data_IF_574295252229
#
_entry.id   IF_574295252229
#
_cell.length_a   1.000
_cell.length_b   1.000
_cell.length_c   1.000
_cell.angle_alpha   90.00
_cell.angle_beta   90.00
_cell.angle_gamma   90.00
#
_symmetry.space_group_name_H-M   'P 1'
#
loop_
_entity.id
_entity.type
_entity.pdbx_description
1 polymer ?
#
# COMPACT_ATOMS: atom_id res chain seq x y z
N UNK A 1 18.59 -37.59 6.94
CA UNK A 1 18.38 -36.23 7.68
C UNK A 1 17.63 -35.48 6.58
N UNK A 2 16.70 -34.72 7.06
CA UNK A 2 15.44 -33.95 6.03
C UNK A 2 16.60 -33.08 5.44
N UNK A 3 16.85 -32.41 4.80
CA UNK A 3 17.58 -31.21 3.86
C UNK A 3 16.33 -30.06 4.67
N UNK A 4 16.78 -29.34 5.40
CA UNK A 4 16.58 -27.79 5.71
C UNK A 4 16.00 -27.59 4.76
N UNK A 5 14.61 -26.85 4.78
CA UNK A 5 14.01 -26.75 3.47
C UNK A 5 14.18 -25.80 3.19
N UNK A 6 14.90 -25.05 1.82
CA UNK A 6 14.61 -24.53 1.08
C UNK A 6 13.22 -24.28 0.56
N UNK A 7 12.25 -23.15 0.99
CA UNK A 7 11.07 -23.15 0.92
C UNK A 7 10.77 -23.06 -1.13
N UNK A 8 9.49 -23.62 -0.92
CA UNK A 8 9.31 -23.92 -2.33
C UNK A 8 7.51 -24.13 -2.36
N UNK A 9 6.66 -23.08 -3.16
CA UNK A 9 5.26 -23.38 -3.07
C UNK A 9 4.97 -24.68 -4.16
N UNK A 10 4.10 -25.33 -3.60
CA UNK A 10 3.60 -26.36 -4.33
C UNK A 10 2.50 -26.07 -5.60
N UNK A 11 1.71 -25.32 -4.66
CA UNK A 11 0.69 -24.72 -5.28
C UNK A 11 0.74 -23.20 -5.37
N UNK A 12 -0.09 -22.55 -6.27
CA UNK A 12 -0.43 -20.82 -5.72
C UNK A 12 -1.59 -20.93 -4.93
N UNK A 13 -2.14 -21.52 -4.16
CA UNK A 13 -2.89 -20.98 -2.98
C UNK A 13 -1.72 -21.68 -1.94
N UNK A 14 -0.91 -21.71 -1.76
CA UNK A 14 0.08 -22.09 -0.72
C UNK A 14 0.75 -20.96 -0.10
N UNK A 15 0.56 -20.24 -0.71
CA UNK A 15 1.24 -18.40 -0.34
C UNK A 15 -0.45 -17.49 -0.39
N UNK A 16 -0.70 -17.85 1.23
CA UNK A 16 -1.72 -17.07 1.73
C UNK A 16 -2.21 -15.20 0.50
N UNK A 17 -0.83 -14.71 0.98
CA UNK A 17 -0.67 -13.42 0.93
C UNK A 17 -0.26 -12.76 -0.63
N UNK A 18 -0.02 -13.70 -1.43
CA UNK A 18 -0.02 -13.69 -2.71
C UNK A 18 -0.62 -12.67 -3.29
N UNK A 19 -2.38 -13.01 -3.26
CA UNK A 19 -2.91 -12.09 -4.37
C UNK A 19 -4.30 -12.27 -2.96
N UNK A 20 -4.49 -10.88 -2.54
CA UNK A 20 -5.55 -10.66 -1.78
C UNK A 20 -6.44 -9.87 -2.24
N UNK A 21 -7.76 -10.07 -2.83
CA UNK A 21 -8.96 -9.41 -3.78
C UNK A 21 -9.95 -8.80 -2.25
N UNK A 22 -10.47 -8.18 -2.52
CA UNK A 22 -11.59 -7.05 -1.44
C UNK A 22 -12.71 -7.66 -2.34
N UNK A 23 -13.67 -7.42 -0.89
CA UNK A 23 -15.16 -7.67 -2.13
C UNK A 23 -15.56 -5.85 -3.00
N UNK A 24 -15.40 -5.11 -2.19
CA UNK A 24 -16.12 -3.70 -2.93
C UNK A 24 -14.64 -2.66 -3.53
N UNK A 25 -14.98 -2.18 -4.53
CA UNK A 25 -14.34 -1.45 -5.06
C UNK A 25 -14.31 -0.03 -4.38
N UNK A 26 -13.33 0.98 -4.31
CA UNK A 26 -13.36 2.40 -3.75
C UNK A 26 -14.65 3.08 -4.60
N UNK A 27 -14.75 4.04 -4.42
CA UNK A 27 -15.90 4.98 -5.08
C UNK A 27 -14.56 6.54 -5.31
N UNK A 28 -15.06 6.79 -7.00
CA UNK A 28 -13.86 8.06 -6.73
C UNK A 28 -14.43 9.33 -6.05
N UNK A 29 -15.16 9.43 -5.23
CA UNK A 29 -15.41 10.52 -3.95
C UNK A 29 -14.90 10.14 -2.97
N UNK A 30 -14.85 8.49 -2.49
CA UNK A 30 -13.75 8.21 -1.46
C UNK A 30 -12.30 7.96 -1.80
N UNK A 31 -12.12 8.01 -2.82
CA UNK A 31 -10.56 7.98 -3.26
C UNK A 31 -9.82 9.56 -3.27
N UNK A 32 -10.44 10.29 -3.77
CA UNK A 32 -10.19 11.74 -3.41
C UNK A 32 -10.38 12.32 -2.41
N UNK A 33 -11.24 11.46 -1.21
CA UNK A 33 -11.46 11.92 0.00
C UNK A 33 -9.95 11.08 0.74
N UNK A 34 -9.45 9.93 0.34
CA UNK A 34 -8.69 8.80 1.14
C UNK A 34 -7.33 9.90 0.69
N UNK A 35 -7.00 10.55 -0.36
CA UNK A 35 -5.89 11.63 -0.68
C UNK A 35 -5.86 12.19 -0.24
N UNK A 36 -7.09 13.34 -0.01
CA UNK A 36 -6.85 14.73 1.13
C UNK A 36 -6.17 14.06 2.37
N UNK A 37 -7.50 12.84 2.86
CA UNK A 37 -6.49 12.57 4.31
C UNK A 37 -5.13 11.82 4.37
N UNK A 38 -4.79 11.51 3.81
CA UNK A 38 -3.43 10.69 3.55
C UNK A 38 -2.44 12.27 3.60
N UNK A 39 -3.26 13.17 2.89
CA UNK A 39 -1.93 14.30 2.16
C UNK A 39 -1.75 14.89 3.85
N UNK A 40 -2.75 14.95 4.84
CA UNK A 40 -3.00 15.63 6.15
C UNK A 40 -2.19 14.59 7.03
N UNK A 41 -2.40 13.74 7.32
CA UNK A 41 -1.98 12.11 7.94
C UNK A 41 -0.27 12.52 7.76
N UNK A 42 0.08 12.30 6.31
CA UNK A 42 1.62 12.75 6.32
C UNK A 42 2.38 14.14 6.85
N UNK A 43 1.56 15.00 6.67
CA UNK A 43 1.96 16.04 7.76
C UNK A 43 2.87 15.78 9.16
N UNK A 44 4.00 16.20 9.10
CA UNK A 44 4.49 15.93 11.05
C UNK A 44 3.31 17.04 11.70
N UNK A 45 3.70 15.95 12.69
CA UNK A 45 2.60 16.94 14.15
C UNK A 45 0.95 17.54 13.39
N UNK A 46 0.83 16.56 12.59
CA UNK A 46 -0.48 16.88 11.68
C UNK A 46 -1.56 17.05 13.44
N UNK A 47 -1.85 16.19 13.84
CA UNK A 47 -2.66 16.17 15.70
C UNK A 47 -2.53 17.05 16.17
N UNK A 48 -1.31 18.03 16.59
CA UNK A 48 -1.20 19.08 16.83
C UNK A 48 -1.53 20.03 16.08
N UNK A 49 -1.19 20.07 15.00
CA UNK A 49 -1.55 21.52 13.97
C UNK A 49 -3.57 21.55 13.79
N UNK A 50 -4.06 20.26 13.98
CA UNK A 50 -5.24 20.18 13.76
C UNK A 50 -6.11 20.97 14.80
N UNK A 51 -5.58 21.61 16.19
CA UNK A 51 -6.11 22.12 16.75
C UNK A 51 -5.77 24.00 16.54
N UNK A 52 -4.97 24.23 15.70
CA UNK A 52 -5.70 25.52 14.86
C UNK A 52 -5.99 25.59 13.84
N UNK A 53 -7.37 26.75 14.36
CA UNK A 53 -8.21 26.79 13.54
C UNK A 53 -7.72 27.47 12.48
N UNK A 54 -6.72 28.46 12.29
CA UNK A 54 -6.25 28.73 10.83
C UNK A 54 -5.92 27.78 9.98
N UNK A 55 -5.20 26.56 10.67
CA UNK A 55 -4.91 25.56 9.86
C UNK A 55 -5.95 24.81 9.23
N UNK A 56 -6.32 24.24 10.18
CA UNK A 56 -8.01 23.90 9.73
C UNK A 56 -8.83 24.49 8.72
N UNK A 57 -8.86 25.88 8.33
CA UNK A 57 -9.15 26.83 7.66
C UNK A 57 -8.34 26.47 6.26
N UNK A 58 -7.16 26.72 6.62
CA UNK A 58 -6.48 26.62 5.17
C UNK A 58 -6.34 24.93 5.02
N UNK A 59 -6.50 23.98 5.24
CA UNK A 59 -6.93 22.60 5.49
C UNK A 59 -8.14 22.67 4.18
N UNK A 60 -9.02 23.13 4.89
CA UNK A 60 -10.24 23.36 4.35
C UNK A 60 -10.41 23.79 2.92
N UNK A 61 -9.51 25.04 2.64
CA UNK A 61 -9.46 25.52 1.33
C UNK A 61 -8.27 25.11 0.63
N UNK A 62 -7.75 24.37 0.75
CA UNK A 62 -6.82 23.58 0.27
C UNK A 62 -7.45 22.12 -0.43
N UNK A 63 -8.33 21.55 0.12
CA UNK A 63 -8.77 20.51 0.30
C UNK A 63 -10.26 20.15 -0.90
N UNK A 64 -10.51 21.46 -1.48
CA UNK A 64 -12.08 21.48 -2.46
C UNK A 64 -13.08 20.44 -2.13
N UNK A 65 -12.76 20.18 -0.62
CA UNK A 65 -13.91 19.39 0.26
C UNK A 65 -15.55 20.15 0.36
N UNK A 66 -16.23 19.85 0.51
CA UNK A 66 -17.85 20.73 0.68
C UNK A 66 -17.71 20.54 2.49
N UNK A 67 -18.77 21.64 2.79
CA UNK A 67 -18.76 21.63 4.60
C UNK A 67 -18.59 20.53 5.25
N UNK A 68 -19.55 19.64 4.72
CA UNK A 68 -20.24 18.54 5.45
C UNK A 68 -19.22 17.44 5.21
N UNK A 69 -18.31 17.34 4.19
CA UNK A 69 -17.52 16.43 3.71
C UNK A 69 -16.13 16.79 4.55
N UNK A 70 -15.78 18.12 5.16
CA UNK A 70 -14.39 18.25 5.78
C UNK A 70 -14.99 18.09 6.95
N UNK A 71 -16.24 18.48 7.58
CA UNK A 71 -16.54 18.29 9.12
C UNK A 71 -16.42 16.62 9.21
N UNK A 72 -16.68 15.55 8.26
CA UNK A 72 -16.17 14.12 8.17
C UNK A 72 -14.94 13.79 8.20
N UNK A 73 -14.57 14.60 7.31
CA UNK A 73 -12.90 14.60 7.76
C UNK A 73 -11.93 15.21 8.92
N UNK A 74 -12.28 15.91 9.31
CA UNK A 74 -12.07 16.52 10.97
C UNK A 74 -12.11 15.50 11.88
N UNK A 75 -13.70 14.70 11.90
CA UNK A 75 -14.08 13.90 13.04
C UNK A 75 -13.33 12.79 12.61
N UNK A 76 -12.62 12.14 11.29
CA UNK A 76 -12.03 10.83 11.08
C UNK A 76 -10.80 10.82 12.21
N UNK A 77 -9.82 12.26 11.73
CA UNK A 77 -8.38 13.02 12.21
C UNK A 77 -9.11 12.75 13.90
N UNK A 78 -9.86 13.46 14.19
CA UNK A 78 -10.06 13.18 15.76
C UNK A 78 -10.22 11.35 16.09
N UNK A 79 -10.54 11.21 15.41
CA UNK A 79 -10.67 9.55 16.12
C UNK A 79 -9.27 8.90 15.97
N UNK A 80 -8.42 9.42 14.90
CA UNK A 80 -7.36 8.62 14.90
C UNK A 80 -6.06 9.27 15.96
N UNK A 81 -6.60 10.59 16.48
CA UNK A 81 -6.06 10.89 18.38
C UNK A 81 -6.36 10.45 19.05
N UNK A 82 -7.75 10.33 19.36
CA UNK A 82 -8.01 9.47 20.36
C UNK A 82 -7.42 8.06 20.47
N UNK A 83 -7.79 6.89 19.10
CA UNK A 83 -7.67 5.57 19.55
C UNK A 83 -5.71 5.84 20.01
N UNK A 84 -4.98 6.39 18.99
CA UNK A 84 -3.53 6.43 18.63
C UNK A 84 -3.21 6.82 19.57
N UNK A 85 -3.28 7.71 20.30
CA UNK A 85 -2.88 8.20 21.28
C UNK A 85 -2.22 9.28 20.98
N UNK A 86 -2.09 10.03 20.49
CA UNK A 86 -1.41 11.14 19.88
C UNK A 86 -1.28 12.32 20.79
N UNK A 87 -0.28 12.43 21.87
CA UNK A 87 -0.21 13.20 22.47
C UNK A 87 0.56 14.07 22.77
N UNK A 88 0.34 15.59 23.19
CA UNK A 88 1.53 16.36 22.62
C UNK A 88 2.30 16.15 24.08
N UNK A 89 1.98 15.62 25.17
CA UNK A 89 2.70 15.45 26.22
C UNK A 89 3.61 14.35 25.91
N UNK A 90 4.85 14.18 26.27
CA UNK A 90 5.59 12.59 26.37
C UNK A 90 5.53 11.44 27.26
N UNK A 91 4.44 11.88 28.12
CA UNK A 91 3.32 10.93 28.73
C UNK A 91 2.26 9.99 27.88
N UNK A 92 2.57 8.87 27.73
CA UNK A 92 1.36 7.74 27.19
C UNK A 92 0.62 7.93 28.56
N UNK A 93 -0.81 7.87 28.14
CA UNK A 93 -2.16 8.04 28.74
C UNK A 93 -1.68 6.30 29.60
N UNK A 94 -1.75 5.93 30.86
CA UNK A 94 -1.72 4.20 30.58
C UNK A 94 -3.20 3.41 30.26
N UNK A 95 -2.81 3.18 29.08
CA UNK A 95 -3.98 2.85 28.28
C UNK A 95 -3.52 1.23 28.90
N UNK A 96 -4.56 0.48 28.57
CA UNK A 96 -5.11 -0.89 28.39
C UNK A 96 -5.08 -1.74 27.16
N UNK A 97 -5.15 -0.50 25.94
CA UNK A 97 -4.87 -1.06 24.70
C UNK A 97 -4.26 -1.80 23.64
N UNK A 98 -4.69 -2.67 22.91
CA UNK A 98 -3.58 -3.40 22.53
C UNK A 98 -2.76 -2.84 21.69
N UNK A 99 -2.97 -1.23 20.70
CA UNK A 99 -2.39 -0.70 19.82
C UNK A 99 -1.00 -0.18 20.39
N UNK A 100 0.08 -0.03 19.33
CA UNK A 100 1.20 0.43 19.74
C UNK A 100 1.06 2.09 19.55
N UNK A 101 1.62 2.76 20.33
CA UNK A 101 1.39 4.08 20.64
C UNK A 101 2.34 4.86 19.48
N UNK A 102 1.50 6.04 18.69
CA UNK A 102 2.23 6.76 18.00
C UNK A 102 2.43 5.80 16.44
N UNK A 103 1.67 4.85 16.35
CA UNK A 103 1.57 4.15 15.03
C UNK A 103 -0.01 4.45 14.50
N UNK A 104 -0.25 5.19 13.23
CA UNK A 104 -0.99 5.77 12.35
C UNK A 104 -1.54 5.08 11.29
N UNK A 105 -2.83 4.41 10.87
CA UNK A 105 -3.11 3.62 9.99
C UNK A 105 -3.46 4.74 9.08
N UNK A 106 -3.19 4.54 7.52
CA UNK A 106 -3.01 5.41 6.46
C UNK A 106 -4.20 4.91 5.46
N UNK A 107 -5.22 5.80 5.03
CA UNK A 107 -6.23 5.28 4.14
C UNK A 107 -6.14 3.97 3.40
N UNK A 108 -5.10 3.93 2.59
CA UNK A 108 -4.62 2.76 2.37
C UNK A 108 -4.45 1.15 3.17
N UNK A 109 -5.43 0.43 2.78
CA UNK A 109 -5.98 -0.97 3.82
C UNK A 109 -4.41 -2.08 4.03
N UNK A 110 -4.50 -1.77 5.63
CA UNK A 110 -2.87 -2.54 5.58
C UNK A 110 -2.05 -2.11 5.42
N UNK A 111 -2.00 -0.83 5.22
CA UNK A 111 -0.75 0.63 5.49
C UNK A 111 -0.59 1.54 6.70
N UNK A 112 0.73 1.36 7.43
CA UNK A 112 0.35 1.78 8.45
C UNK A 112 1.88 3.08 8.75
N UNK A 113 2.04 4.04 9.27
CA UNK A 113 2.95 4.95 9.75
C UNK A 113 3.38 5.31 10.75
N UNK A 114 4.48 5.80 11.00
CA UNK A 114 4.86 6.62 12.43
C UNK A 114 6.04 7.49 11.27
N UNK A 115 5.70 8.70 12.44
CA UNK A 115 7.14 9.91 11.97
C UNK A 115 7.90 10.34 13.61
N UNK A 116 7.72 9.13 14.36
CA UNK A 116 8.21 9.37 15.94
C UNK A 116 8.97 8.21 16.73
N UNK A 117 8.54 7.09 16.10
CA UNK A 117 9.40 5.72 16.17
C UNK A 117 10.58 5.85 16.24
N UNK A 118 11.33 5.79 15.19
CA UNK A 118 12.60 6.03 14.71
C UNK A 118 13.27 7.72 14.91
N UNK A 119 14.50 7.06 16.34
CA UNK A 119 15.26 8.29 17.14
C UNK A 119 16.43 8.68 16.36
N UNK A 120 16.90 10.22 16.51
CA UNK A 120 17.84 10.51 15.74
C UNK A 120 18.96 9.66 15.49
N UNK A 121 19.93 9.34 16.38
CA UNK A 121 20.54 8.47 16.72
C UNK A 121 20.89 7.38 16.46
N UNK A 122 19.50 6.46 15.97
CA UNK A 122 19.87 5.57 15.55
C UNK A 122 19.82 5.71 13.78
N UNK A 123 19.56 6.96 13.39
CA UNK A 123 18.80 6.94 11.72
C UNK A 123 20.34 7.62 11.64
N UNK A 124 21.30 8.27 12.48
CA UNK A 124 22.96 8.66 11.96
C UNK A 124 23.43 7.41 11.71
N UNK A 125 23.25 6.31 13.05
CA UNK A 125 24.23 5.38 12.87
C UNK A 125 23.93 4.37 11.75
N UNK A 126 22.82 4.30 11.05
CA UNK A 126 22.12 3.83 9.89
C UNK A 126 22.98 4.27 8.47
N UNK A 127 22.85 5.67 8.62
CA UNK A 127 23.49 6.59 7.67
C UNK A 127 25.22 6.10 8.33
N UNK A 128 25.93 6.43 8.47
CA UNK A 128 27.49 6.45 8.70
C UNK A 128 27.78 5.22 8.65
N UNK A 129 26.87 3.91 9.24
CA UNK A 129 27.51 2.43 8.74
C UNK A 129 27.04 1.79 7.47
N UNK A 130 26.01 2.90 6.84
CA UNK A 130 25.58 2.17 5.27
C UNK A 130 26.57 3.00 4.38
N UNK A 131 27.16 4.45 4.80
CA UNK A 131 28.29 5.27 3.50
C UNK A 131 29.08 4.47 2.85
N UNK A 132 30.08 3.48 3.96
CA UNK A 132 31.44 2.62 3.34
C UNK A 132 30.64 1.57 1.98
N UNK A 133 29.15 0.83 2.71
CA UNK A 133 28.71 -0.13 1.30
C UNK A 133 28.21 0.78 -0.11
N UNK A 134 27.31 2.08 0.06
CA UNK A 134 26.80 2.64 -0.47
C UNK A 134 28.14 3.01 -1.77
N UNK A 135 29.40 3.68 -1.07
CA UNK A 135 30.64 3.82 -1.87
C UNK A 135 31.38 2.65 -2.19
N UNK A 136 30.93 1.50 -2.11
CA UNK A 136 31.89 0.36 -2.56
C UNK A 136 30.68 -0.27 -4.08
N UNK A 137 29.47 0.22 -3.45
CA UNK A 137 28.23 -0.47 -4.52
C UNK A 137 28.16 0.92 -5.73
N UNK A 138 28.30 1.70 -5.54
CA UNK A 138 28.90 2.98 -6.88
C UNK A 138 30.14 2.75 -7.59
N UNK A 139 31.35 2.18 -6.80
CA UNK A 139 32.71 1.86 -7.48
C UNK A 139 32.29 0.82 -8.14
N UNK A 140 31.55 -0.30 -7.94
CA UNK A 140 30.87 -1.31 -8.65
C UNK A 140 30.09 -1.16 -9.90
N UNK A 141 29.51 -0.40 -9.88
CA UNK A 141 28.48 0.09 -10.42
C UNK A 141 27.23 -0.67 -10.34
N UNK A 142 26.73 -0.93 -9.00
CA UNK A 142 25.43 -1.63 -9.20
C UNK A 142 24.39 -0.97 -9.09
N UNK A 143 24.33 -0.29 -10.23
CA UNK A 143 22.67 0.75 -10.66
C UNK A 143 21.82 -0.47 -10.84
N UNK A 144 20.75 -0.14 -10.38
CA UNK A 144 19.23 -0.84 -10.89
C UNK A 144 19.49 -0.53 -12.41
N UNK A 145 18.76 -1.99 -13.14
CA UNK A 145 18.45 -2.19 -14.33
C UNK A 145 17.04 -1.00 -15.06
N UNK A 146 17.00 -0.35 -16.16
CA UNK A 146 16.48 0.36 -16.91
C UNK A 146 16.12 1.60 -15.67
N UNK A 147 16.96 2.05 -14.92
CA UNK A 147 16.69 3.50 -13.93
C UNK A 147 17.69 4.47 -14.59
N UNK A 148 18.50 4.23 -15.56
CA UNK A 148 19.29 5.34 -16.15
C UNK A 148 20.47 6.00 -14.78
N UNK A 149 20.50 4.89 -14.49
CA UNK A 149 21.75 5.08 -13.41
C UNK A 149 21.60 5.82 -12.03
N UNK A 150 20.31 6.27 -11.93
CA UNK A 150 19.75 6.75 -11.13
C UNK A 150 19.39 5.89 -9.60
N UNK A 151 18.97 4.67 -9.53
CA UNK A 151 18.47 4.04 -8.66
C UNK A 151 20.28 2.98 -8.05
N UNK A 152 20.86 3.49 -7.18
CA UNK A 152 22.07 2.56 -6.91
C UNK A 152 21.59 1.57 -5.82
N UNK A 153 21.83 -0.01 -6.24
CA UNK A 153 21.30 -1.33 -5.33
C UNK A 153 22.74 -1.46 -4.43
N UNK A 154 22.54 -0.76 -3.19
CA UNK A 154 23.86 -0.90 -1.87
C UNK A 154 23.49 -2.39 -1.55
N UNK A 155 22.23 -2.52 -1.09
CA UNK A 155 21.67 -4.32 -0.45
C UNK A 155 20.56 -4.36 -1.34
N UNK A 156 20.70 -5.38 -2.23
CA UNK A 156 19.41 -5.68 -2.84
C UNK A 156 19.41 -7.44 -2.79
N UNK A 157 18.38 -7.80 -2.81
CA UNK A 157 18.13 -9.52 -2.76
C UNK A 157 18.25 -9.81 -4.02
N UNK A 158 18.27 -9.33 -4.81
CA UNK A 158 19.15 -10.22 -6.68
C UNK A 158 20.31 -10.42 -7.00
N UNK A 159 20.84 -9.03 -6.20
CA UNK A 159 22.49 -9.25 -6.56
C UNK A 159 23.62 -10.78 -6.19
N UNK A 160 22.85 -11.72 -5.11
CA UNK A 160 23.55 -12.22 -4.56
C UNK A 160 22.15 -13.29 -4.19
N UNK A 161 21.34 -13.67 -4.86
CA UNK A 161 20.43 -14.35 -4.70
C UNK A 161 20.74 -15.97 -5.03
N UNK A 162 19.77 -17.08 -4.60
CA UNK A 162 20.30 -18.31 -5.02
C UNK A 162 20.12 -18.55 -6.39
N UNK A 163 21.10 -19.23 -7.05
CA UNK A 163 21.07 -20.18 -7.81
C UNK A 163 21.04 -21.51 -7.94
N UNK A 164 20.05 -21.84 -8.82
CA UNK A 164 19.60 -23.25 -8.65
C UNK A 164 20.79 -24.77 -9.64
N UNK A 165 21.53 -24.91 -8.96
CA UNK A 165 22.45 -25.81 -9.14
C UNK A 165 23.73 -24.93 -9.23
N UNK A 166 23.75 -23.95 -8.67
CA UNK A 166 24.92 -23.16 -8.78
C UNK A 166 25.19 -22.82 -7.02
N UNK A 167 24.46 -22.52 -6.88
CA UNK A 167 24.65 -22.07 -4.86
C UNK A 167 25.13 -23.09 -4.15
N UNK A 168 26.32 -22.61 -3.56
CA UNK A 168 26.69 -23.72 -2.49
C UNK A 168 25.91 -23.60 -1.24
N UNK A 169 25.80 -24.63 -0.19
CA UNK A 169 25.38 -24.31 1.13
C UNK A 169 26.06 -25.89 1.75
N UNK A 170 25.79 -25.24 3.19
CA UNK A 170 26.68 -26.21 4.08
C UNK A 170 25.61 -26.42 4.95
N UNK A 171 25.32 -27.91 5.47
CA UNK A 171 24.70 -28.23 5.94
C UNK A 171 25.33 -28.47 7.81
N UNK A 172 26.60 -27.96 8.21
CA UNK A 172 27.05 -27.79 9.30
C UNK A 172 26.23 -25.88 10.26
N UNK A 173 25.94 -25.98 11.48
CA UNK A 173 25.68 -24.91 11.79
C UNK A 173 26.37 -24.84 12.94
N UNK A 174 27.66 -23.94 12.20
CA UNK A 174 28.40 -23.17 12.49
C UNK A 174 27.85 -21.71 12.70
N UNK A 175 28.55 -21.16 14.03
CA UNK A 175 28.35 -19.60 14.34
C UNK A 175 28.67 -19.08 13.12
N UNK A 176 27.56 -17.79 12.83
CA UNK A 176 27.46 -16.90 11.99
C UNK A 176 29.51 -16.88 11.77
N UNK A 177 30.30 -16.10 12.58
CA UNK A 177 31.80 -15.88 12.64
C UNK A 177 32.99 -17.26 12.60
N UNK A 178 31.72 -18.48 12.46
CA UNK A 178 32.99 -19.83 11.76
C UNK A 178 32.38 -20.63 10.69
N UNK A 179 31.40 -19.86 9.97
CA UNK A 179 30.92 -20.76 8.79
C UNK A 179 31.39 -20.50 7.60
N UNK A 180 32.24 -21.86 7.45
CA UNK A 180 33.07 -22.27 5.90
C UNK A 180 32.77 -20.74 4.83
N UNK A 181 33.73 -20.12 4.34
CA UNK A 181 33.28 -18.99 3.05
C UNK A 181 32.65 -19.43 1.77
N UNK A 182 32.38 -21.15 1.28
CA UNK A 182 31.72 -22.00 0.68
C UNK A 182 31.53 -22.87 0.83
N UNK A 183 30.05 -22.92 1.06
CA UNK A 183 29.42 -24.56 1.03
C UNK A 183 29.79 -25.59 0.48
N UNK A 184 29.90 -26.88 1.22
CA UNK A 184 30.33 -28.42 1.21
C UNK A 184 29.48 -29.00 -0.38
N UNK A 185 28.05 -28.31 -0.62
CA UNK A 185 27.23 -29.31 -1.67
C UNK A 185 26.65 -27.91 -2.34
N UNK A 186 26.06 -28.27 -3.24
CA UNK A 186 25.36 -27.12 -4.36
C UNK A 186 24.01 -27.64 -4.53
N UNK A 187 23.04 -26.12 -4.16
CA UNK A 187 21.60 -26.39 -3.94
C UNK A 187 20.71 -26.82 -5.01
N UNK A 188 19.98 -27.50 -5.08
CA UNK A 188 19.27 -27.66 -6.26
C UNK A 188 18.19 -27.94 -5.58
N UNK A 189 16.60 -27.47 -6.34
CA UNK A 189 15.33 -27.66 -6.09
C UNK A 189 15.07 -28.34 -7.56
N UNK A 190 13.98 -28.93 -7.12
CA UNK A 190 13.07 -29.29 -8.58
C UNK A 190 12.20 -27.95 -9.37
N UNK A 191 12.33 -28.59 -10.60
CA UNK A 191 11.34 -27.34 -11.53
C UNK A 191 9.81 -27.00 -10.85
N UNK A 192 9.10 -26.10 -10.94
CA UNK A 192 8.00 -25.49 -10.43
C UNK A 192 7.16 -25.53 -12.00
N UNK A 193 5.98 -26.43 -11.78
CA UNK A 193 5.16 -25.74 -13.11
C UNK A 193 4.03 -24.43 -12.46
N UNK A 194 4.19 -24.31 -11.36
CA UNK A 194 3.56 -22.99 -10.74
C UNK A 194 3.70 -21.76 -11.45
N UNK A 195 2.95 -20.91 -11.97
CA UNK A 195 3.17 -19.79 -12.78
C UNK A 195 3.40 -18.59 -12.18
N UNK A 196 4.12 -18.14 -11.97
CA UNK A 196 5.32 -16.45 -11.40
C UNK A 196 6.31 -17.57 -10.61
N UNK A 197 6.33 -18.82 -10.63
CA UNK A 197 7.55 -18.98 -9.50
C UNK A 197 8.74 -19.22 -10.48
N UNK A 198 10.10 -18.22 -10.16
CA UNK A 198 11.31 -18.85 -11.15
C UNK A 198 11.73 -20.23 -10.64
N UNK A 199 12.39 -21.07 -11.81
CA UNK A 199 13.09 -21.80 -11.62
C UNK A 199 14.34 -22.04 -11.49
N UNK A 200 15.25 -20.76 -11.92
CA UNK A 200 16.10 -20.41 -11.61
C UNK A 200 17.14 -19.57 -10.45
N UNK A 201 16.17 -18.76 -9.86
CA UNK A 201 16.60 -17.78 -9.19
C UNK A 201 15.56 -17.57 -8.17
N UNK A 202 16.03 -17.45 -6.76
CA UNK A 202 15.48 -17.39 -5.58
C UNK A 202 16.05 -16.16 -4.19
N UNK A 203 15.61 -15.66 -3.89
CA UNK A 203 15.66 -14.34 -3.10
C UNK A 203 16.07 -15.27 -1.55
N UNK A 204 17.64 -15.04 -0.90
CA UNK A 204 17.64 -15.78 0.02
C UNK A 204 17.52 -14.81 1.61
N UNK A 205 16.39 -15.35 2.16
CA UNK A 205 16.00 -14.75 3.65
C UNK A 205 17.53 -14.55 4.75
N UNK A 206 17.18 -13.87 5.50
CA UNK A 206 18.36 -14.19 6.83
C UNK A 206 17.22 -14.74 7.75
N UNK A 207 17.39 -15.29 8.75
CA UNK A 207 16.76 -15.93 10.06
C UNK A 207 17.06 -14.96 11.26
N UNK A 208 15.70 -13.73 11.27
CA UNK A 208 15.41 -13.28 13.12
C UNK A 208 15.13 -13.82 13.84
N UNK A 209 15.14 -14.12 14.75
CA UNK A 209 14.92 -14.73 16.42
C UNK A 209 13.78 -13.08 17.02
N UNK A 210 12.63 -13.43 17.62
CA UNK A 210 11.90 -12.11 18.17
C UNK A 210 12.06 -13.32 19.13
N UNK A 211 12.22 -12.68 20.22
CA UNK A 211 12.27 -13.54 21.70
C UNK A 211 10.42 -12.63 22.19
N UNK A 212 10.61 -13.29 23.35
CA UNK A 212 9.34 -13.27 24.31
C UNK A 212 8.97 -11.79 24.66
N UNK A 213 10.20 -10.78 24.54
CA UNK A 213 10.02 -9.18 24.80
C UNK A 213 10.04 -8.29 23.50
N UNK A 214 9.84 -9.48 22.78
CA UNK A 214 10.51 -8.78 21.29
C UNK A 214 11.53 -8.03 20.43
N UNK A 215 12.51 -8.44 21.16
CA UNK A 215 14.19 -8.32 20.69
C UNK A 215 14.25 -8.95 19.47
N UNK A 216 14.73 -8.65 18.72
CA UNK A 216 15.54 -9.18 17.67
C UNK A 216 16.68 -9.43 17.10
N UNK A 217 17.29 -10.49 16.75
CA UNK A 217 18.71 -10.97 16.71
C UNK A 217 18.76 -12.34 14.87
N UNK A 218 19.13 -11.31 14.51
CA UNK A 218 20.34 -11.73 13.26
C UNK A 218 20.46 -13.12 13.14
N UNK A 219 20.17 -14.11 12.67
CA UNK A 219 21.02 -15.52 13.66
C UNK A 219 22.09 -15.75 12.26
N UNK A 220 21.75 -14.79 11.00
CA UNK A 220 22.73 -15.50 10.00
C UNK A 220 23.10 -14.36 9.22
N UNK A 221 24.11 -14.24 7.96
CA UNK A 221 24.46 -13.24 7.05
C UNK A 221 23.27 -12.86 6.96
N UNK A 222 23.44 -11.30 6.42
CA UNK A 222 22.58 -10.67 5.37
C UNK A 222 22.99 -10.72 4.34
N UNK A 223 22.14 -11.16 2.72
CA UNK A 223 23.29 -10.73 1.36
C UNK A 223 23.98 -9.36 1.44
N UNK A 224 24.82 -9.62 1.07
CA UNK A 224 25.88 -8.06 0.92
C UNK A 224 26.41 -7.95 1.81
N UNK A 225 25.84 -8.43 3.07
CA UNK A 225 27.09 -7.95 4.07
C UNK A 225 27.05 -8.85 5.24
N UNK A 226 28.59 -9.32 5.54
CA UNK A 226 29.21 -9.88 6.32
C UNK A 226 29.30 -9.60 7.99
N UNK A 227 28.66 -10.29 8.47
CA UNK A 227 28.96 -10.17 10.14
C UNK A 227 30.31 -9.83 10.61
N UNK A 228 31.09 -10.55 9.63
CA UNK A 228 32.60 -10.22 10.08
C UNK A 228 33.17 -8.88 9.88
N UNK A 229 32.65 -8.07 8.49
CA UNK A 229 33.02 -6.72 7.91
C UNK A 229 32.30 -5.77 8.33
N UNK A 230 30.84 -6.01 9.34
CA UNK A 230 29.55 -4.97 9.14
C UNK A 230 29.36 -4.97 10.76
N UNK A 231 30.14 -5.45 11.68
CA UNK A 231 29.71 -6.01 13.07
C UNK A 231 28.57 -5.21 13.46
N UNK A 232 29.07 -3.49 13.52
CA UNK A 232 28.45 -2.50 14.13
C UNK A 232 27.28 -2.10 13.36
N UNK A 233 26.88 -2.89 12.17
CA UNK A 233 25.43 -2.57 11.72
C UNK A 233 24.51 -3.19 11.55
N UNK A 234 24.79 -4.62 12.30
CA UNK A 234 23.88 -5.61 12.68
C UNK A 234 22.81 -5.25 13.88
N UNK A 235 23.17 -4.78 15.29
CA UNK A 235 22.56 -4.20 16.00
C UNK A 235 21.61 -2.72 15.40
N UNK A 236 22.25 -2.27 15.06
CA UNK A 236 21.31 -1.09 14.34
C UNK A 236 19.86 -1.43 13.37
N UNK A 237 20.14 -2.31 12.21
CA UNK A 237 19.09 -3.39 11.83
C UNK A 237 17.73 -4.29 12.69
N UNK A 238 18.64 -4.65 13.28
CA UNK A 238 17.95 -5.38 14.73
C UNK A 238 17.07 -4.45 15.38
N UNK A 239 17.52 -3.26 15.90
CA UNK A 239 16.46 -2.06 16.69
C UNK A 239 16.12 -2.26 15.68
N UNK A 240 15.90 -1.43 14.74
CA UNK A 240 15.13 -0.71 13.53
C UNK A 240 14.10 -1.97 13.10
N UNK A 241 14.69 -2.82 13.39
CA UNK A 241 13.35 -4.04 12.99
C UNK A 241 12.22 -4.12 13.93
N UNK A 242 13.13 -4.46 15.35
CA UNK A 242 12.27 -4.65 16.70
C UNK A 242 11.59 -2.83 16.80
N UNK A 243 11.46 -2.01 16.27
CA UNK A 243 10.48 -0.40 15.67
C UNK A 243 9.77 -0.89 15.11
N UNK A 244 9.84 -1.45 13.91
CA UNK A 244 8.39 -2.05 12.44
C UNK A 244 8.09 -2.98 13.11
N UNK A 245 8.66 -4.04 14.05
CA UNK A 245 7.62 -5.08 14.61
C UNK A 245 6.03 -4.75 14.83
N UNK A 246 5.81 -4.30 15.66
CA UNK A 246 4.65 -3.98 15.66
C UNK A 246 3.75 -3.35 14.68
N UNK A 247 4.39 -2.65 13.17
CA UNK A 247 3.72 -2.61 12.36
C UNK A 247 3.48 -3.23 11.24
N UNK A 248 4.41 -4.42 11.40
CA UNK A 248 4.21 -5.65 10.87
C UNK A 248 3.35 -6.58 11.45
N UNK A 249 3.03 -6.67 12.52
CA UNK A 249 2.38 -7.50 13.55
C UNK A 249 0.21 -6.42 12.80
N UNK A 250 0.56 -5.64 13.32
CA UNK A 250 -0.75 -4.84 12.03
C UNK A 250 -1.21 -5.20 11.31
N UNK A 251 0.10 -5.04 9.95
CA UNK A 251 -0.20 -5.21 8.73
C UNK A 251 -0.55 -6.50 8.39
N UNK A 252 -0.03 -7.76 9.09
CA UNK A 252 0.16 -9.08 8.76
C UNK A 252 -1.68 -9.51 9.30
N UNK A 253 -2.15 -8.78 10.16
CA UNK A 253 -3.21 -8.83 10.63
C UNK A 253 -4.65 -8.13 10.17
N UNK A 254 -4.30 -7.50 9.42
CA UNK A 254 -4.74 -6.88 7.82
C UNK A 254 -5.31 -7.82 7.08
N UNK A 255 -4.72 -8.98 6.95
CA UNK A 255 -4.53 -9.65 5.99
C UNK A 255 -5.91 -10.39 5.36
N UNK A 256 -6.67 -10.67 6.92
CA UNK A 256 -8.22 -11.19 7.03
C UNK A 256 -8.66 -10.20 6.90
N UNK A 257 -8.86 -9.18 6.92
CA UNK A 257 -9.82 -8.08 7.50
C UNK A 257 -10.56 -7.54 5.99
N UNK A 258 -11.15 -6.99 5.73
CA UNK A 258 -11.76 -5.69 4.83
C UNK A 258 -11.63 -4.55 5.04
N UNK A 259 -10.96 -3.66 3.96
CA UNK A 259 -11.15 -2.45 3.65
C UNK A 259 -12.01 -1.76 4.14
N UNK A 260 -11.65 -0.98 4.68
CA UNK A 260 -12.37 0.33 5.45
C UNK A 260 -13.02 1.44 4.06
N UNK A 261 -14.39 0.81 4.02
CA UNK A 261 -15.46 1.69 3.00
C UNK A 261 -15.67 2.77 3.71
N UNK A 262 -15.64 3.94 3.69
CA UNK A 262 -16.75 5.46 4.14
C UNK A 262 -17.77 5.68 3.06
N UNK A 263 -17.93 4.80 1.79
CA UNK A 263 -18.84 4.70 1.09
C UNK A 263 -18.73 3.28 0.80
N UNK A 264 -20.00 2.71 1.26
CA UNK A 264 -19.99 1.21 0.98
C UNK A 264 -21.30 0.63 0.41
N UNK A 265 -21.90 -0.54 -0.26
CA UNK A 265 -22.72 -0.86 -0.70
C UNK A 265 -23.71 -0.08 -1.74
N UNK A 266 -22.85 0.51 -2.77
CA UNK A 266 -23.24 1.11 -3.79
C UNK A 266 -24.72 0.70 -4.63
N UNK A 267 -25.84 1.10 -4.51
CA UNK A 267 -26.66 0.35 -5.29
C UNK A 267 -26.62 1.86 -6.39
N UNK A 268 -26.69 1.06 -7.70
CA UNK A 268 -26.52 1.40 -8.95
C UNK A 268 -28.09 2.17 -9.66
N UNK A 269 -29.07 1.51 -9.23
CA UNK A 269 -30.57 2.07 -9.12
C UNK A 269 -30.40 3.49 -8.45
N UNK A 270 -30.10 3.61 -7.08
CA UNK A 270 -29.83 4.60 -6.65
C UNK A 270 -29.17 6.00 -7.15
N UNK A 271 -28.00 5.36 -7.55
CA UNK A 271 -27.30 6.17 -8.33
C UNK A 271 -28.07 6.68 -9.48
N UNK A 272 -28.33 6.27 -10.33
CA UNK A 272 -28.84 6.10 -12.35
C UNK A 272 -30.38 5.40 -11.88
N UNK A 273 -31.52 6.31 -11.21
CA UNK A 273 -32.83 5.84 -10.87
C UNK A 273 -33.35 5.77 -12.58
N UNK A 274 -32.88 6.61 -13.48
CA UNK A 274 -33.78 6.34 -14.41
C UNK A 274 -32.62 6.81 -15.54
N UNK A 275 -32.88 5.21 -16.53
CA UNK A 275 -31.73 4.57 -17.47
C UNK A 275 -31.74 5.54 -18.91
N UNK A 276 -30.38 6.14 -19.45
CA UNK A 276 -30.67 6.78 -20.51
C UNK A 276 -31.94 6.46 -21.64
N UNK A 277 -32.53 5.29 -21.59
CA UNK A 277 -33.41 5.24 -22.85
C UNK A 277 -34.48 5.59 -22.09
N UNK A 278 -34.37 5.80 -21.31
CA UNK A 278 -35.94 6.48 -20.17
C UNK A 278 -35.76 8.13 -20.45
N UNK A 279 -34.48 8.67 -20.06
CA UNK A 279 -34.74 9.82 -20.13
C UNK A 279 -34.50 10.54 -21.63
N UNK A 280 -34.02 9.49 -22.29
CA UNK A 280 -34.21 9.60 -24.09
C UNK A 280 -35.30 9.74 -24.48
N UNK A 281 -36.36 9.04 -23.80
CA UNK A 281 -37.76 8.43 -24.27
C UNK A 281 -38.63 9.56 -23.53
N UNK A 282 -38.56 10.50 -22.01
CA UNK A 282 -38.88 11.14 -21.48
C UNK A 282 -39.03 12.92 -22.39
N UNK A 283 -37.82 12.58 -22.66
CA UNK A 283 -37.24 13.97 -23.56
C UNK A 283 -38.03 14.03 -24.83
N UNK A 284 -37.89 13.12 -25.69
CA UNK A 284 -38.58 13.09 -26.48
C UNK A 284 -39.94 13.11 -26.72
N UNK A 285 -40.79 12.68 -25.65
CA UNK A 285 -42.39 13.13 -25.47
C UNK A 285 -42.46 13.96 -25.01
N UNK A 286 -41.74 14.81 -24.22
CA UNK A 286 -41.50 16.44 -23.56
C UNK A 286 -41.51 17.40 -25.32
N UNK A 287 -40.63 17.37 -26.00
CA UNK A 287 -40.46 17.89 -26.97
C UNK A 287 -41.35 17.96 -28.09
N UNK A 288 -42.20 16.51 -28.53
CA UNK A 288 -43.02 16.61 -28.75
C UNK A 288 -44.59 17.03 -28.85
N UNK A 289 -44.63 17.42 -27.74
CA UNK A 289 -45.71 17.89 -26.60
C UNK A 289 -45.44 19.81 -26.66
N UNK A 290 -44.19 20.06 -26.60
CA UNK A 290 -43.67 21.41 -27.57
C UNK A 290 -44.32 21.53 -28.44
N UNK A 291 -43.83 21.37 -28.90
CA UNK A 291 -44.05 21.00 -30.90
C UNK A 291 -45.42 21.05 -31.37
N UNK A 292 -46.19 20.02 -30.24
CA UNK A 292 -47.71 19.65 -30.38
C UNK A 292 -48.50 19.50 -29.21
N UNK A 293 -48.87 21.00 -28.50
CA UNK A 293 -49.90 20.92 -27.51
C UNK A 293 -50.58 20.07 -27.49
N UNK A 294 -51.77 19.79 -28.66
CA UNK A 294 -52.40 18.77 -29.16
C UNK A 294 -52.05 17.47 -29.17
N UNK A 295 -51.30 17.02 -28.64
CA UNK A 295 -50.11 15.29 -29.37
C UNK A 295 -50.83 14.85 -27.94
N UNK A 296 -52.14 13.61 -27.80
CA UNK A 296 -52.94 13.15 -26.85
C UNK A 296 -52.25 11.56 -26.37
N UNK A 297 -51.11 11.04 -27.00
CA UNK A 297 -50.87 9.92 -26.98
C UNK A 297 -49.20 9.92 -26.80
N UNK A 298 -48.73 9.07 -25.78
CA UNK A 298 -47.72 8.76 -25.61
C UNK A 298 -47.58 7.45 -25.82
N UNK A 299 -47.28 6.42 -27.36
CA UNK A 299 -47.50 5.23 -27.70
C UNK A 299 -46.62 4.25 -27.95
N UNK A 300 -46.76 3.63 -28.02
CA UNK A 300 -46.18 2.13 -29.13
C UNK A 300 -45.54 2.41 -30.19
N UNK A 301 -46.75 3.26 -31.15
CA UNK A 301 -46.34 3.69 -32.48
C UNK A 301 -45.02 4.64 -32.82
N UNK A 302 -44.41 5.33 -31.59
CA UNK A 302 -43.31 5.75 -31.99
C UNK A 302 -41.98 5.45 -31.62
N UNK A 303 -42.19 4.08 -31.31
CA UNK A 303 -40.75 3.30 -31.12
C UNK A 303 -39.78 3.50 -31.48
N UNK A 304 -39.95 3.76 -33.21
CA UNK A 304 -38.55 3.65 -33.69
C UNK A 304 -37.72 4.78 -33.75
N UNK A 305 -39.04 6.01 -33.84
CA UNK A 305 -38.49 7.70 -33.68
C UNK A 305 -37.64 7.74 -32.57
N UNK A 306 -38.20 7.25 -31.19
CA UNK A 306 -37.33 7.11 -29.63
C UNK A 306 -36.25 6.47 -29.98
N UNK A 307 -36.22 5.37 -30.62
CA UNK A 307 -34.88 4.69 -31.07
C UNK A 307 -34.11 5.40 -31.63
N UNK A 308 -33.81 6.17 -32.60
CA UNK A 308 -33.50 6.66 -33.33
C UNK A 308 -32.70 8.58 -32.45
N UNK A 309 -33.98 8.54 -31.75
CA UNK A 309 -33.71 9.89 -30.60
C UNK A 309 -32.65 9.51 -29.46
N UNK A 310 -32.89 8.66 -29.08
CA UNK A 310 -31.69 7.45 -28.41
C UNK A 310 -30.43 7.73 -28.48
N UNK A 311 -30.29 6.91 -29.38
CA UNK A 311 -28.92 7.42 -30.16
C UNK A 311 -28.33 8.53 -30.13
N UNK A 312 -28.79 9.81 -30.25
CA UNK A 312 -28.15 10.89 -30.08
C UNK A 312 -28.04 11.72 -28.79
N UNK A 313 -29.13 11.07 -28.13
CA UNK A 313 -29.20 11.18 -26.51
C UNK A 313 -28.13 11.77 -25.75
N UNK A 314 -27.24 13.16 -25.80
CA UNK A 314 -26.28 13.31 -25.14
C UNK A 314 -26.86 12.94 -23.09
N UNK A 315 -25.97 11.96 -22.99
CA UNK A 315 -25.59 11.51 -21.96
C UNK A 315 -25.38 12.18 -20.27
N UNK A 316 -25.06 13.26 -20.78
CA UNK A 316 -24.91 14.77 -19.78
C UNK A 316 -26.43 15.08 -19.13
N UNK A 317 -27.44 14.95 -19.86
CA UNK A 317 -28.78 14.96 -19.34
C UNK A 317 -29.48 14.07 -18.34
N UNK A 318 -28.88 12.94 -18.21
CA UNK A 318 -28.63 12.02 -17.30
C UNK A 318 -28.63 12.23 -15.90
N UNK A 319 -29.76 12.18 -15.28
CA UNK A 319 -29.55 12.56 -13.69
C UNK A 319 -28.98 11.34 -12.84
N UNK A 320 -27.81 11.64 -12.16
CA UNK A 320 -27.09 10.94 -11.57
C UNK A 320 -26.75 11.12 -10.00
N UNK A 321 -26.82 10.50 -9.12
CA UNK A 321 -27.44 11.18 -7.75
C UNK A 321 -25.86 10.16 -7.08
N UNK A 322 -24.55 10.88 -7.50
CA UNK A 322 -23.15 10.32 -6.63
C UNK A 322 -23.90 10.30 -5.01
N UNK A 323 -22.95 8.82 -4.60
CA UNK A 323 -22.68 8.82 -3.23
C UNK A 323 -21.73 9.91 -2.71
N UNK A 324 -22.65 9.63 -1.12
CA UNK A 324 -22.18 10.52 -0.52
C UNK A 324 -20.93 10.16 0.80
N UNK A 325 -20.34 11.12 1.06
CA UNK A 325 -19.86 10.65 2.24
C UNK A 325 -20.87 10.84 3.62
N UNK A 326 -20.95 10.01 4.92
CA UNK A 326 -21.61 9.94 5.97
C UNK A 326 -22.07 11.02 6.26
N UNK A 327 -23.32 11.78 6.76
CA UNK A 327 -23.39 13.07 7.67
C UNK A 327 -22.82 12.67 9.28
N UNK A 328 -23.70 11.72 9.95
CA UNK A 328 -23.86 11.64 11.34
C UNK A 328 -23.15 9.94 11.78
N UNK A 329 -23.34 8.69 11.29
CA UNK A 329 -23.79 7.44 11.45
C UNK A 329 -22.38 7.12 10.89
N UNK A 330 -21.11 7.56 11.35
CA UNK A 330 -19.68 6.42 10.57
C UNK A 330 -19.37 5.94 12.23
N UNK A 331 -19.39 4.90 12.19
CA UNK A 331 -18.38 4.06 13.59
C UNK A 331 -17.03 3.90 13.13
N UNK A 332 -16.36 4.67 13.75
CA UNK A 332 -14.95 4.04 13.37
C UNK A 332 -14.62 3.16 14.26
N UNK A 333 -13.77 1.90 13.58
CA UNK A 333 -13.36 0.78 14.01
C UNK A 333 -12.21 1.09 14.73
N UNK A 334 -12.64 0.71 16.57
CA UNK A 334 -11.49 1.02 17.67
C UNK A 334 -10.10 -0.22 17.25
N UNK A 335 -10.64 -1.44 16.72
CA UNK A 335 -9.46 -2.24 16.96
C UNK A 335 -8.99 -3.38 15.71
N UNK A 336 -7.75 -2.84 15.09
CA UNK A 336 -7.01 -3.14 14.02
C UNK A 336 -7.01 -4.64 14.44
N UNK A 337 -6.79 -5.67 13.58
CA UNK A 337 -6.48 -6.84 13.74
C UNK A 337 -4.67 -7.09 13.65
N UNK A 338 -3.91 -7.60 14.61
CA UNK A 338 -2.85 -7.77 15.29
C UNK A 338 -2.37 -9.13 15.61
N UNK A 339 -1.26 -9.56 14.85
CA UNK A 339 -1.06 -11.20 15.30
C UNK A 339 0.64 -10.49 15.62
N UNK A 340 0.95 -11.34 17.08
CA UNK A 340 2.54 -11.71 17.32
C UNK A 340 3.43 -12.65 16.77
N UNK A 341 4.18 -11.81 16.70
CA UNK A 341 5.12 -12.24 16.49
C UNK A 341 6.50 -12.52 17.13
N UNK A 342 6.39 -12.18 18.74
CA UNK A 342 7.16 -13.07 19.24
C UNK A 342 7.25 -14.14 19.74
N UNK A 343 8.62 -14.83 20.13
CA UNK A 343 9.15 -16.33 20.38
C UNK A 343 9.18 -17.09 18.76
N UNK A 344 8.56 -16.10 17.35
CA UNK A 344 9.21 -16.86 16.29
C UNK A 344 10.20 -16.73 15.87
N UNK A 345 11.04 -17.20 14.86
CA UNK A 345 12.02 -16.76 14.08
C UNK A 345 11.84 -16.42 12.18
N UNK A 346 11.75 -15.03 11.85
CA UNK A 346 10.82 -14.97 11.13
C UNK A 346 12.11 -14.78 10.22
N UNK A 347 11.43 -14.85 8.64
CA UNK A 347 12.53 -14.89 7.52
C UNK A 347 12.59 -13.73 6.82
N UNK A 348 13.69 -12.89 6.99
CA UNK A 348 13.79 -11.54 6.79
C UNK A 348 14.84 -11.49 5.29
N UNK A 349 14.19 -10.33 4.39
CA UNK A 349 15.12 -9.97 3.72
C UNK A 349 15.19 -8.68 3.77
N UNK A 350 16.83 -8.02 3.74
CA UNK A 350 16.53 -6.54 3.62
C UNK A 350 17.49 -6.27 2.82
N UNK A 351 16.65 -4.78 1.98
CA UNK A 351 17.22 -3.80 0.89
C UNK A 351 17.20 -2.86 1.11
N UNK A 352 18.66 -2.19 0.64
CA UNK A 352 18.76 -0.80 1.09
C UNK A 352 19.40 -0.19 -0.25
N UNK A 353 18.87 0.99 -0.71
CA UNK A 353 18.86 1.55 -1.80
C UNK A 353 19.09 2.88 -1.96
N UNK A 354 20.15 3.64 -2.76
CA UNK A 354 19.36 5.01 -3.20
C UNK A 354 19.10 5.85 -4.23
N UNK A 355 18.76 6.67 -4.43
CA UNK A 355 18.09 7.47 -5.10
C UNK A 355 18.81 8.83 -5.34
N UNK A 356 19.90 8.75 -6.85
CA UNK A 356 20.76 9.40 -7.23
C UNK A 356 19.88 10.38 -8.16
N UNK A 357 19.69 12.02 -8.06
CA UNK A 357 19.41 12.91 -8.81
C UNK A 357 20.41 13.59 -9.04
N UNK A 358 20.81 14.39 -10.12
CA UNK A 358 21.81 15.11 -10.77
C UNK A 358 21.35 16.48 -11.75
N UNK A 359 21.99 17.47 -11.74
CA UNK A 359 21.46 18.45 -12.59
C UNK A 359 20.67 18.18 -13.57
N UNK A 360 21.61 17.02 -14.21
CA UNK A 360 21.12 16.82 -15.58
C UNK A 360 19.88 15.35 -15.67
N UNK A 361 19.92 14.49 -14.72
CA UNK A 361 19.01 13.63 -14.32
C UNK A 361 18.04 14.23 -12.97
N UNK A 362 17.14 15.07 -13.50
CA UNK A 362 16.77 16.23 -12.06
C UNK A 362 15.59 15.23 -11.26
N UNK A 363 14.95 14.26 -12.08
CA UNK A 363 13.51 13.95 -11.95
C UNK A 363 13.64 12.40 -12.13
N UNK A 364 13.01 11.58 -11.09
CA UNK A 364 13.00 10.11 -11.34
C UNK A 364 11.29 9.63 -10.97
N UNK A 365 11.00 8.83 -12.01
CA UNK A 365 9.59 9.13 -12.65
C UNK A 365 8.80 7.82 -11.86
N UNK A 366 9.66 7.36 -10.85
CA UNK A 366 9.81 5.74 -9.86
C UNK A 366 10.21 5.06 -10.73
N UNK A 367 9.69 3.66 -9.35
CA UNK A 367 10.02 2.33 -10.08
C UNK A 367 8.57 1.80 -11.07
N UNK A 368 8.66 0.31 -11.87
CA UNK A 368 7.80 -0.23 -12.44
C UNK A 368 6.71 -0.55 -10.83
N UNK A 369 5.16 -0.77 -11.35
CA UNK A 369 4.41 -1.56 -10.62
C UNK A 369 4.58 -2.68 -10.49
N UNK A 370 4.83 -3.51 -9.24
CA UNK A 370 5.00 -4.90 -8.60
C UNK A 370 4.68 -4.94 -6.93
N UNK A 371 4.33 -6.55 -7.16
CA UNK A 371 4.79 -7.11 -5.42
C UNK A 371 5.82 -7.32 -5.32
N UNK A 372 6.36 -7.08 -3.99
CA UNK A 372 7.71 -7.57 -3.81
C UNK A 372 7.66 -8.54 -3.53
N UNK A 373 9.42 -9.53 -4.45
CA UNK A 373 9.05 -10.61 -4.30
C UNK A 373 8.55 -11.22 -5.25
N UNK A 374 8.88 -12.96 -5.77
CA UNK A 374 7.30 -13.56 -6.82
C UNK A 374 6.91 -14.52 -5.70
N UNK A 375 5.95 -15.01 -6.21
CA UNK A 375 5.10 -16.60 -5.01
C UNK A 375 6.38 -17.12 -4.29
N UNK A 376 7.18 -17.63 -4.76
CA UNK A 376 8.48 -18.27 -4.45
C UNK A 376 8.88 -17.74 -3.36
N UNK A 377 9.34 -16.43 -3.15
CA UNK A 377 9.54 -15.18 -1.84
C UNK A 377 8.61 -15.06 -0.66
N UNK A 378 7.51 -15.49 -0.78
CA UNK A 378 6.56 -15.52 0.38
C UNK A 378 6.64 -14.04 0.90
N UNK A 379 6.62 -13.14 0.32
CA UNK A 379 6.81 -11.48 0.97
C UNK A 379 5.52 -11.26 1.66
N UNK A 380 4.94 -11.36 3.03
CA UNK A 380 3.90 -11.18 3.38
C UNK A 380 3.65 -9.87 4.20
N UNK A 381 4.73 -9.27 4.63
CA UNK A 381 4.44 -7.75 4.41
C UNK A 381 6.45 -6.76 4.39
N UNK A 382 5.93 -5.56 4.15
CA UNK A 382 7.44 -5.18 3.68
C UNK A 382 7.04 -3.90 4.76
N UNK A 383 8.22 -3.36 5.23
CA UNK A 383 8.58 -1.76 5.72
C UNK A 383 9.87 -1.09 5.08
N UNK A 384 9.45 -0.06 5.08
CA UNK A 384 10.43 1.50 4.41
C UNK A 384 10.47 2.10 5.27
N UNK A 385 12.11 2.32 5.48
CA UNK A 385 12.54 3.60 6.00
C UNK A 385 13.14 4.76 5.20
N UNK A 386 12.30 5.48 4.62
CA UNK A 386 13.77 6.68 4.57
C UNK A 386 14.53 7.35 5.31
N UNK A 387 16.19 6.92 5.20
CA UNK A 387 16.68 7.02 5.86
C UNK A 387 17.99 8.33 5.81
N UNK A 388 17.56 8.87 4.80
CA UNK A 388 18.85 9.66 4.33
C UNK A 388 18.25 10.37 2.95
N UNK A 389 17.57 12.04 2.92
CA UNK A 389 16.85 12.81 2.00
C UNK A 389 17.43 13.83 1.94
N UNK A 390 18.04 14.45 1.09
CA UNK A 390 18.64 15.82 0.65
C UNK A 390 18.33 16.21 -0.44
N UNK A 391 18.06 17.87 -0.76
CA UNK A 391 18.02 18.68 -1.73
C UNK A 391 16.86 17.93 -2.66
N UNK A 392 15.99 17.03 -2.35
CA UNK A 392 14.63 16.81 -3.56
C UNK A 392 13.07 17.24 -2.54
N UNK A 393 12.54 17.20 -3.85
CA UNK A 393 10.80 17.55 -3.50
C UNK A 393 10.34 16.40 -2.63
N UNK A 394 9.33 16.46 -1.91
CA UNK A 394 8.89 15.40 -1.43
C UNK A 394 8.22 13.87 -2.20
N UNK A 395 8.69 13.36 -1.64
CA UNK A 395 8.83 11.43 -2.51
C UNK A 395 7.18 10.93 -2.20
N UNK A 396 7.15 10.54 -3.22
CA UNK A 396 5.81 9.73 -3.12
C UNK A 396 5.56 8.55 -3.23
N UNK A 397 5.11 7.58 -2.47
CA UNK A 397 4.47 6.01 -2.47
C UNK A 397 2.94 5.69 -3.44
N UNK A 398 3.05 5.01 -4.18
CA UNK A 398 1.56 4.29 -4.37
C UNK A 398 0.96 3.22 -4.37
N UNK A 399 -0.19 2.82 -3.55
CA UNK A 399 -0.32 2.09 -3.51
C UNK A 399 -2.05 1.23 -4.29
N UNK A 400 -1.70 -0.06 -4.52
CA UNK A 400 -2.99 -0.62 -5.41
C UNK A 400 -3.75 -1.58 -4.66
N UNK A 401 -4.84 -1.80 -5.13
CA UNK A 401 -6.19 -2.31 -4.15
C UNK A 401 -6.61 -3.37 -5.48
N UNK A 402 -6.50 -4.76 -5.17
CA UNK A 402 -7.54 -5.24 -6.17
C UNK A 402 -8.75 -5.94 -5.49
N UNK A 403 -10.02 -6.19 -6.31
CA UNK A 403 -11.06 -6.44 -5.74
C UNK A 403 -11.42 -7.66 -6.25
N UNK A 404 -12.62 -8.33 -6.17
CA UNK A 404 -13.35 -9.78 -6.57
C UNK A 404 -13.42 -9.35 -8.19
N UNK A 405 -12.76 -10.24 -9.10
CA UNK A 405 -13.29 -9.97 -10.98
C UNK A 405 -14.31 -10.52 -10.98
N UNK A 406 -15.13 -11.27 -9.98
CA UNK A 406 -16.79 -10.93 -10.24
C UNK A 406 -17.45 -9.92 -9.58
N UNK A 407 -16.94 -9.01 -8.64
CA UNK A 407 -17.89 -7.46 -8.33
C UNK A 407 -17.90 -6.70 -9.84
N UNK A 408 -19.33 -7.33 -10.07
CA UNK A 408 -19.58 -6.54 -10.88
C UNK A 408 -20.49 -5.58 -10.52
N UNK A 409 -20.81 -3.88 -10.27
CA UNK A 409 -21.90 -3.03 -10.43
C UNK A 409 -23.28 -3.53 -11.12
N UNK A 410 -24.21 -4.06 -10.55
CA UNK A 410 -25.07 -4.72 -11.34
C UNK A 410 -26.10 -3.10 -12.26
N UNK A 411 -25.89 -3.11 -13.69
CA UNK A 411 -26.25 -2.07 -14.52
C UNK A 411 -26.59 -2.82 -15.58
N UNK A 412 -27.53 -1.99 -16.49
CA UNK A 412 -28.77 -2.39 -17.18
C UNK A 412 -27.23 -2.19 -18.60
N UNK A 413 -27.92 -3.14 -19.60
CA UNK A 413 -27.09 -3.11 -20.92
C UNK A 413 -27.13 -1.58 -21.41
N UNK A 414 -25.47 -1.97 -21.95
CA UNK A 414 -24.93 0.20 -22.24
C UNK A 414 -25.27 1.02 -21.70
N UNK A 415 -25.30 1.06 -20.28
CA UNK A 415 -25.51 2.14 -19.21
C UNK A 415 -24.32 2.41 -18.90
N UNK A 416 -23.46 2.31 -19.11
CA UNK A 416 -21.78 3.09 -18.83
C UNK A 416 -21.55 4.29 -18.27
N UNK A 417 -22.55 5.13 -18.21
CA UNK A 417 -22.62 6.79 -17.51
C UNK A 417 -22.49 6.79 -16.02
N UNK A 418 -23.00 5.82 -15.17
CA UNK A 418 -22.85 5.17 -13.85
C UNK A 418 -21.92 4.85 -13.34
N UNK A 419 -21.44 4.09 -13.73
CA UNK A 419 -20.33 3.57 -13.27
C UNK A 419 -19.41 4.01 -13.73
N UNK A 420 -18.88 4.87 -14.88
CA UNK A 420 -18.22 5.80 -14.65
C UNK A 420 -17.96 6.77 -14.45
N UNK A 421 -19.19 7.41 -13.46
CA UNK A 421 -18.70 8.35 -12.60
C UNK A 421 -18.77 7.90 -11.16
N UNK A 422 -18.90 6.84 -10.65
CA UNK A 422 -18.71 5.86 -9.16
C UNK A 422 -17.50 4.98 -9.36
N UNK A 423 -17.16 5.03 -10.29
CA UNK A 423 -15.37 4.00 -10.14
C UNK A 423 -14.79 4.69 -11.64
N UNK A 424 -13.69 4.51 -11.34
CA UNK A 424 -12.53 4.41 -12.48
C UNK A 424 -12.15 2.60 -12.97
N UNK A 425 -12.21 2.32 -13.80
CA UNK A 425 -12.10 0.62 -14.54
C UNK A 425 -10.77 0.33 -14.55
N UNK A 426 -9.98 1.16 -13.58
CA UNK A 426 -8.77 0.77 -13.34
C UNK A 426 -7.87 1.11 -11.98
N UNK A 427 -7.55 0.30 -10.77
CA UNK A 427 -6.64 0.15 -9.75
C UNK A 427 -6.55 1.37 -9.23
N UNK A 428 -6.80 1.64 -7.98
CA UNK A 428 -6.45 2.65 -6.90
C UNK A 428 -5.36 2.75 -6.73
N UNK A 429 -5.31 4.01 -6.66
CA UNK A 429 -3.63 4.83 -6.43
C UNK A 429 -3.99 5.51 -4.92
N UNK A 430 -3.38 4.74 -3.85
CA UNK A 430 -3.18 5.90 -2.76
C UNK A 430 -2.23 6.77 -2.42
N UNK A 431 -1.27 7.88 -2.27
CA UNK A 431 -0.54 8.42 -2.43
C UNK A 431 0.19 8.99 -1.03
N UNK A 432 1.07 7.82 -0.75
CA UNK A 432 1.94 8.41 0.50
C UNK A 432 2.67 9.58 0.13
N UNK A 433 2.73 10.99 0.32
CA UNK A 433 3.60 11.67 0.43
C UNK A 433 4.50 11.79 1.83
N UNK A 434 5.88 11.57 1.62
CA UNK A 434 6.87 11.87 2.83
C UNK A 434 7.90 12.73 2.17
N UNK A 435 7.56 13.49 3.62
CA UNK A 435 8.73 14.95 4.08
C UNK A 435 9.13 14.74 5.07
N UNK A 436 10.65 14.83 5.30
CA UNK A 436 11.54 14.73 6.32
C UNK A 436 11.39 16.04 6.72
#
# INVERSE_FOLDING_TARGET
>A
MAATSFWRPRAHTDNKFAYVTFDEPYTLVELKYMDILCQILMKPQWWVKMQDVTILAKWKAESDLSDNDFGFLVRELEFYVNQYMLTTNEQPLPSTNPHPLGIVPLPAHGVFMTDHLVDSDLLRSIQALTAPLEAEARARGDFHPNSNDQVLDIVHPSLYCAVNGRTRITSSSSSLSSAPLAGESVLQWPLSSVFDVSNRFQWLPTPVHVDSCGHATFQSYINNIHPSDHSDLYPQLASLFELMLPMFETCLGSADVQPRHRIAHINMDQVMPTNKSECARQAFFAQRRLDNPNSVTDGDEFEDDVWEFAESFDEANVPLFLPALPTDEFEFETQFPSVKLNNNTLQVIVKIASIELTPHKSTYPGGSWHVEGMIHESIAASGILYYDCDNVTPSKLWFRHAFEPDYEFEYEQDEHTAITAVNSPYIYIVLLSFTM
#
